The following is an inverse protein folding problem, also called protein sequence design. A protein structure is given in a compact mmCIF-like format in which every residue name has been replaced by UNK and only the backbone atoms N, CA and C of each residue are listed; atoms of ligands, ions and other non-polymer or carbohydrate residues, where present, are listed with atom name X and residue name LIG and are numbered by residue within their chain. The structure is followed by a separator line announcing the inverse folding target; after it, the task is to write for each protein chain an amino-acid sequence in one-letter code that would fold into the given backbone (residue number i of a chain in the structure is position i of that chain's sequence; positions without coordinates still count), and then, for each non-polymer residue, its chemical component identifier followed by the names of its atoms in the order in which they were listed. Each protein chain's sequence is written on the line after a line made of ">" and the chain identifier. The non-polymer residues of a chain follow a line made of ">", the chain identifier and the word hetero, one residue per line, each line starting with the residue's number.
data_IF_438285213235
#
_entry.id   IF_438285213235
#
_cell.length_a   1.000
_cell.length_b   1.000
_cell.length_c   1.000
_cell.angle_alpha   90.00
_cell.angle_beta   90.00
_cell.angle_gamma   90.00
#
_symmetry.space_group_name_H-M   'P 1'
#
loop_
_entity.id
_entity.type
_entity.pdbx_description
1 polymer ?
#
# COMPACT_ATOMS: atom_id res chain seq x y z
N UNK A 1 -12.13 -9.20 8.09
CA UNK A 1 -10.84 -9.90 9.16
C UNK A 1 -10.52 -9.15 10.22
N UNK A 2 -11.17 -9.82 11.07
CA UNK A 2 -11.18 -9.58 12.78
C UNK A 2 -9.88 -8.78 13.27
N UNK A 3 -9.08 -10.40 12.83
CA UNK A 3 -7.59 -10.17 13.08
C UNK A 3 -6.77 -8.88 12.87
N UNK A 4 -6.61 -8.33 11.72
CA UNK A 4 -6.63 -6.89 10.88
C UNK A 4 -6.65 -5.64 11.80
N UNK A 5 -8.32 -5.95 12.52
CA UNK A 5 -8.75 -4.81 12.93
C UNK A 5 -7.63 -4.88 14.34
N UNK A 6 -7.53 -6.03 15.33
CA UNK A 6 -6.69 -6.27 16.23
C UNK A 6 -5.34 -5.75 16.31
N UNK A 7 -4.77 -6.34 15.62
CA UNK A 7 -2.87 -5.68 14.41
C UNK A 7 -3.25 -4.54 14.43
N UNK A 8 -4.11 -4.14 13.78
CA UNK A 8 -4.02 -2.65 13.76
C UNK A 8 -4.50 -1.58 15.08
N UNK A 9 -5.22 -2.15 15.92
CA UNK A 9 -5.26 -1.78 17.05
C UNK A 9 -3.98 -1.83 18.34
N UNK A 10 -3.50 -2.68 18.00
CA UNK A 10 -2.18 -2.95 18.91
C UNK A 10 -0.98 -2.09 18.31
N UNK A 11 -0.64 -1.82 16.86
CA UNK A 11 0.08 -0.93 16.46
C UNK A 11 -0.30 0.56 16.34
N UNK A 12 -1.44 0.78 16.66
CA UNK A 12 -1.73 2.43 16.92
C UNK A 12 -1.79 2.49 18.40
N UNK A 13 -2.15 1.73 19.59
CA UNK A 13 -1.65 2.15 20.59
C UNK A 13 0.11 2.24 21.25
N UNK A 14 1.04 1.22 20.30
CA UNK A 14 1.97 1.57 20.49
C UNK A 14 3.09 2.53 19.86
N UNK A 15 1.87 3.30 18.70
CA UNK A 15 2.50 4.60 18.28
C UNK A 15 1.95 5.93 19.10
N UNK A 16 0.87 5.58 19.56
CA UNK A 16 0.53 6.51 20.26
C UNK A 16 1.36 6.65 21.88
N UNK A 17 1.74 5.47 22.01
CA UNK A 17 2.86 5.67 23.28
C UNK A 17 3.82 5.84 22.73
N UNK A 18 4.91 5.23 22.14
CA UNK A 18 6.27 5.85 21.88
C UNK A 18 6.54 7.50 21.28
N UNK A 19 5.60 8.20 20.57
CA UNK A 19 5.05 9.51 20.33
C UNK A 19 6.01 9.51 18.71
N UNK A 20 6.00 8.82 17.96
CA UNK A 20 7.31 9.02 16.85
C UNK A 20 7.14 10.74 16.58
N UNK A 21 7.96 11.26 15.71
CA UNK A 21 7.83 12.60 14.74
C UNK A 21 6.95 12.62 13.99
N UNK A 22 7.05 11.60 13.42
CA UNK A 22 5.82 11.21 11.96
C UNK A 22 6.24 9.91 11.87
N UNK A 23 4.90 9.47 10.85
CA UNK A 23 4.89 8.28 10.66
C UNK A 23 4.47 8.19 8.96
N UNK A 24 5.07 7.20 8.39
CA UNK A 24 5.00 6.80 6.90
C UNK A 24 4.19 5.57 6.62
N UNK A 25 2.96 5.53 6.30
CA UNK A 25 2.46 4.17 6.26
C UNK A 25 2.14 3.56 4.90
N UNK A 26 2.73 2.41 4.48
CA UNK A 26 2.82 1.71 3.42
C UNK A 26 1.19 0.78 3.48
N UNK A 27 0.26 1.79 2.13
CA UNK A 27 -1.66 1.13 2.27
C UNK A 27 -0.98 0.92 0.65
N UNK A 28 -2.59 0.93 0.12
CA UNK A 28 -3.04 0.62 -1.56
C UNK A 28 -4.02 1.85 -2.10
N UNK A 29 -3.54 1.99 -3.74
CA UNK A 29 -4.26 2.60 -4.33
C UNK A 29 -5.76 2.54 -4.17
N UNK A 30 -6.18 1.36 -3.63
CA UNK A 30 -7.72 1.24 -3.47
C UNK A 30 -8.05 1.06 -2.30
N UNK A 31 -7.72 1.60 -1.19
CA UNK A 31 -7.32 1.56 0.08
C UNK A 31 -9.01 2.28 0.27
N UNK A 32 -9.37 2.82 -0.70
CA UNK A 32 -10.61 4.18 -0.42
C UNK A 32 -12.06 3.23 -0.81
N UNK A 33 -11.70 2.20 -1.90
CA UNK A 33 -12.74 1.78 -2.22
C UNK A 33 -13.73 0.90 -1.36
N UNK A 34 -15.21 1.14 -1.44
CA UNK A 34 -16.06 0.71 -0.68
C UNK A 34 -16.50 -0.74 -0.87
N UNK A 35 -16.35 -1.50 -1.68
CA UNK A 35 -16.69 -2.33 -2.24
C UNK A 35 -15.88 -3.62 -1.34
N UNK A 36 -16.59 -4.95 -1.19
CA UNK A 36 -15.07 -5.79 -0.28
C UNK A 36 -14.23 -6.20 -1.52
N UNK A 37 -12.85 -6.44 -1.13
CA UNK A 37 -11.58 -6.76 -2.23
C UNK A 37 -10.65 -7.07 -0.82
N UNK A 38 -9.43 -8.04 -1.63
CA UNK A 38 -8.59 -8.48 -0.86
C UNK A 38 -7.75 -7.37 0.06
N UNK A 39 -7.94 -6.17 -0.27
CA UNK A 39 -7.15 -5.02 0.02
C UNK A 39 -7.90 -4.36 1.30
N UNK A 40 -8.77 -4.70 1.72
CA UNK A 40 -9.55 -3.65 2.72
C UNK A 40 -8.99 -3.86 4.08
N UNK A 41 -7.69 -4.71 4.49
CA UNK A 41 -7.24 -4.69 5.77
C UNK A 41 -6.47 -3.23 5.91
N UNK A 42 -5.75 -3.00 4.70
CA UNK A 42 -5.29 -1.48 4.41
C UNK A 42 -5.97 -0.36 4.36
N UNK A 43 -7.75 -0.40 4.34
CA UNK A 43 -8.48 0.80 4.74
C UNK A 43 -8.58 0.35 6.26
N UNK A 44 -8.71 0.01 6.49
CA UNK A 44 -8.72 -0.59 8.35
C UNK A 44 -7.84 0.15 9.05
N UNK A 45 -6.63 -0.03 8.29
CA UNK A 45 -5.06 0.60 8.67
C UNK A 45 -5.52 1.81 8.57
N UNK A 46 -5.21 2.31 7.48
CA UNK A 46 -5.95 3.77 7.42
C UNK A 46 -6.74 4.50 8.78
N UNK A 47 -7.81 3.87 8.56
CA UNK A 47 -8.65 4.33 9.77
C UNK A 47 -8.40 4.66 11.14
N UNK A 48 -7.57 3.32 11.40
CA UNK A 48 -6.74 2.74 12.59
C UNK A 48 -6.10 3.69 12.90
N UNK A 49 -4.67 4.37 11.97
CA UNK A 49 -3.67 5.02 12.19
C UNK A 49 -3.92 6.54 11.91
N UNK A 50 -5.13 6.98 11.07
CA UNK A 50 -5.81 8.31 10.82
C UNK A 50 -5.89 8.66 11.93
N UNK A 51 -6.52 8.09 13.07
CA UNK A 51 -6.76 9.04 14.52
C UNK A 51 -5.83 9.24 15.76
N UNK A 52 -4.53 9.13 15.12
CA UNK A 52 -3.22 9.57 15.72
C UNK A 52 -2.84 10.63 16.32
N UNK A 53 -2.32 11.75 16.83
CA UNK A 53 -2.41 12.76 16.94
C UNK A 53 -1.11 12.50 16.63
N UNK A 54 -0.45 12.39 15.57
CA UNK A 54 0.85 12.63 14.78
C UNK A 54 0.75 13.01 13.43
N UNK A 55 2.26 13.48 12.67
CA UNK A 55 2.34 13.49 11.31
C UNK A 55 1.84 12.04 10.61
N UNK A 56 0.91 11.55 9.83
CA UNK A 56 0.92 10.08 9.15
C UNK A 56 0.93 10.57 7.47
N UNK A 57 1.40 10.16 7.10
CA UNK A 57 1.23 10.04 4.87
C UNK A 57 1.11 8.60 4.91
N UNK A 58 0.47 8.17 4.48
CA UNK A 58 -0.45 7.03 3.85
C UNK A 58 0.32 7.18 2.19
N UNK A 59 0.98 5.79 2.57
CA UNK A 59 1.58 5.72 0.73
C UNK A 59 0.53 4.89 -0.10
N UNK A 60 -0.09 5.11 -1.21
CA UNK A 60 -1.33 4.74 -1.47
C UNK A 60 -0.22 3.54 -3.14
N UNK A 61 1.23 3.38 -2.91
CA UNK A 61 1.34 2.73 -4.46
C UNK A 61 0.17 1.60 -5.28
N UNK A 62 0.61 1.70 -6.39
CA UNK A 62 -0.26 1.05 -7.09
C UNK A 62 0.36 -0.70 -7.08
N UNK A 63 -0.09 -1.32 -8.19
CA UNK A 63 0.93 -2.91 -8.31
C UNK A 63 1.90 -3.05 -8.19
N UNK A 64 2.66 -3.56 -7.45
CA UNK A 64 4.20 -3.68 -7.72
C UNK A 64 4.36 -4.71 -8.85
N UNK A 65 5.64 -4.30 -9.46
CA UNK A 65 5.97 -4.80 -10.79
C UNK A 65 6.63 -6.08 -10.14
N UNK A 66 7.39 -6.35 -9.37
CA UNK A 66 8.37 -7.64 -8.76
C UNK A 66 7.11 -8.43 -8.49
N UNK A 67 5.91 -8.61 -8.42
CA UNK A 67 4.79 -9.51 -8.73
C UNK A 67 4.96 -10.30 -9.53
N UNK A 68 5.17 -10.08 -10.68
CA UNK A 68 5.53 -10.75 -11.67
C UNK A 68 6.83 -11.73 -11.18
N UNK A 69 7.33 -11.72 -10.49
CA UNK A 69 8.45 -12.66 -10.01
C UNK A 69 7.64 -14.00 -9.89
N UNK A 70 6.60 -13.65 -9.44
CA UNK A 70 5.76 -15.12 -8.75
C UNK A 70 4.76 -16.36 -9.53
N UNK A 71 5.05 -15.40 -11.34
CA UNK A 71 4.16 -15.97 -12.28
C UNK A 71 5.41 -16.88 -12.75
N UNK A 72 6.57 -17.15 -12.72
CA UNK A 72 7.90 -17.15 -13.57
C UNK A 72 7.79 -18.35 -13.51
N UNK A 73 7.22 -19.31 -12.06
CA UNK A 73 7.59 -20.70 -12.00
C UNK A 73 6.24 -21.00 -12.62
N UNK A 74 5.30 -20.54 -12.64
CA UNK A 74 4.16 -21.49 -13.14
C UNK A 74 4.08 -20.90 -15.19
N UNK A 75 4.60 -19.91 -15.34
CA UNK A 75 4.68 -19.83 -16.61
C UNK A 75 6.17 -20.80 -17.72
N UNK A 76 7.02 -21.31 -16.66
CA UNK A 76 8.28 -22.09 -17.02
C UNK A 76 7.43 -23.29 -16.81
N UNK A 77 6.75 -23.84 -16.11
CA UNK A 77 6.39 -25.49 -15.81
C UNK A 77 5.23 -25.59 -16.76
N UNK A 78 4.02 -24.65 -16.44
CA UNK A 78 3.02 -25.03 -17.20
C UNK A 78 2.76 -24.14 -18.33
N UNK A 79 3.28 -23.15 -18.97
CA UNK A 79 3.05 -22.62 -20.01
C UNK A 79 2.32 -21.38 -19.79
N UNK A 80 1.58 -20.76 -18.36
CA UNK A 80 0.65 -20.18 -18.11
C UNK A 80 1.10 -19.13 -17.17
N UNK A 81 0.00 -18.09 -16.83
CA UNK A 81 0.23 -17.30 -16.03
C UNK A 81 -1.05 -17.00 -15.69
N UNK A 82 -1.46 -17.31 -14.48
CA UNK A 82 -2.77 -16.90 -13.99
C UNK A 82 -2.80 -15.50 -13.33
N UNK A 83 -3.52 -14.68 -13.77
CA UNK A 83 -3.56 -13.37 -13.82
C UNK A 83 -5.03 -13.08 -13.07
N UNK A 84 -4.82 -11.94 -11.63
CA UNK A 84 -5.99 -11.05 -11.06
C UNK A 84 -6.06 -9.80 -11.41
N UNK A 85 -5.22 -9.29 -12.86
CA UNK A 85 -5.34 -8.27 -13.72
C UNK A 85 -6.41 -8.48 -14.52
N UNK A 86 -7.62 -8.77 -14.07
CA UNK A 86 -8.69 -8.58 -15.36
C UNK A 86 -9.91 -7.26 -15.85
N UNK A 87 -9.75 -7.47 -16.76
CA UNK A 87 -9.30 -7.97 -18.29
C UNK A 87 -7.97 -7.57 -18.79
N UNK A 88 -7.64 -8.75 -19.53
CA UNK A 88 -5.96 -8.20 -19.51
C UNK A 88 -5.71 -6.91 -20.27
N UNK A 89 -6.72 -6.19 -20.90
CA UNK A 89 -6.51 -5.29 -22.03
C UNK A 89 -6.41 -4.02 -20.65
N UNK A 90 -7.05 -4.48 -19.68
CA UNK A 90 -7.30 -2.78 -18.33
C UNK A 90 -5.67 -2.27 -17.98
N UNK A 91 -5.82 -1.25 -18.65
CA UNK A 91 -4.57 -0.25 -17.98
C UNK A 91 -4.24 -0.36 -16.85
N UNK A 92 -3.54 -1.11 -15.87
CA UNK A 92 -2.79 -1.18 -14.50
C UNK A 92 -1.83 -0.32 -14.45
N UNK A 93 -2.01 0.65 -13.04
CA UNK A 93 -1.12 1.72 -12.49
C UNK A 93 -0.18 0.48 -11.44
N UNK A 94 1.06 0.42 -12.26
CA UNK A 94 2.52 -0.15 -11.83
C UNK A 94 3.39 0.66 -11.18
N UNK A 95 4.19 -0.13 -9.83
CA UNK A 95 5.46 0.61 -9.66
C UNK A 95 6.02 -0.08 -9.23
N UNK A 96 7.69 0.09 -8.81
CA UNK A 96 8.82 -0.67 -8.69
C UNK A 96 8.99 -0.32 -7.29
N UNK A 97 8.83 -1.42 -6.36
CA UNK A 97 9.15 -1.15 -4.71
C UNK A 97 10.21 -0.33 -4.27
N UNK A 98 11.50 -0.44 -5.26
CA UNK A 98 12.68 0.58 -5.06
C UNK A 98 12.18 2.04 -5.17
N UNK A 99 11.46 2.48 -6.05
CA UNK A 99 10.59 3.80 -6.00
C UNK A 99 10.10 3.89 -4.96
N UNK A 100 8.95 2.85 -4.60
CA UNK A 100 8.10 3.39 -3.17
C UNK A 100 9.58 3.25 -2.00
N UNK A 101 10.15 2.53 -2.06
CA UNK A 101 11.11 2.69 -0.57
C UNK A 101 11.79 4.33 -0.99
N UNK A 102 12.69 4.51 -2.25
CA UNK A 102 12.88 5.93 -2.24
C UNK A 102 12.00 7.09 -1.85
N UNK A 103 11.15 7.10 -2.12
CA UNK A 103 9.90 8.39 -2.11
C UNK A 103 9.43 8.06 -0.13
N UNK A 104 9.71 6.85 0.24
CA UNK A 104 9.05 6.66 1.91
C UNK A 104 10.45 7.28 2.61
N UNK A 105 11.35 6.96 2.45
CA UNK A 105 12.50 7.87 2.69
C UNK A 105 12.71 9.10 2.57
N UNK A 106 12.55 9.74 1.63
CA UNK A 106 12.31 11.19 1.11
C UNK A 106 11.22 12.01 2.68
N UNK A 107 10.08 11.05 2.37
CA UNK A 107 9.00 11.72 3.31
C UNK A 107 9.19 11.28 4.72
N UNK A 108 10.24 10.61 5.38
CA UNK A 108 10.95 10.35 6.94
C UNK A 108 11.68 11.38 6.48
N UNK A 109 12.24 11.93 5.79
CA UNK A 109 13.53 13.13 5.86
C UNK A 109 12.10 14.63 6.24
N UNK A 110 11.40 14.74 5.42
CA UNK A 110 10.50 16.08 4.92
C UNK A 110 9.80 16.36 6.29
N UNK A 111 9.14 17.25 6.42
CA UNK A 111 8.01 17.93 7.35
C UNK A 111 6.60 18.31 6.60
N UNK A 112 6.12 17.67 7.86
CA UNK A 112 4.38 18.37 7.69
C UNK A 112 3.37 17.94 9.13
N UNK A 113 2.16 18.40 9.07
CA UNK A 113 1.28 18.64 9.72
C UNK A 113 0.35 17.49 9.37
N UNK A 114 -0.71 16.72 10.34
CA UNK A 114 -2.05 16.19 10.53
C UNK A 114 -1.45 14.99 9.20
N UNK A 115 -2.59 14.50 8.56
CA UNK A 115 -2.56 13.54 7.72
C UNK A 115 -2.72 13.99 6.11
N UNK A 116 -1.70 13.05 5.52
CA UNK A 116 -1.98 13.35 4.10
C UNK A 116 -1.69 11.91 3.26
N UNK A 117 -2.12 11.47 2.30
CA UNK A 117 -2.09 10.20 1.19
C UNK A 117 -1.36 11.20 0.02
N UNK A 118 -0.69 10.17 -0.55
CA UNK A 118 0.25 10.30 -1.46
C UNK A 118 -0.22 8.74 -2.26
N UNK A 119 -0.43 9.14 -3.40
CA UNK A 119 -0.81 8.15 -4.57
C UNK A 119 0.14 7.88 -5.28
N UNK A 120 0.57 6.64 -6.13
CA UNK A 120 1.82 6.38 -6.52
C UNK A 120 2.04 5.53 -7.05
N UNK A 121 2.40 5.97 -9.00
CA UNK A 121 2.47 4.91 -9.93
C UNK A 121 3.57 5.01 -10.99
N UNK A 122 3.93 4.65 -11.30
CA UNK A 122 5.23 4.39 -12.45
C UNK A 122 4.52 5.38 -13.56
N UNK A 123 5.79 5.84 -14.78
CA UNK A 123 4.73 6.83 -15.68
C UNK A 123 3.69 6.41 -16.86
N UNK A 124 3.68 5.13 -16.89
CA UNK A 124 2.62 4.60 -17.77
C UNK A 124 2.01 3.21 -17.37
N UNK A 125 0.33 3.11 -17.52
CA UNK A 125 -0.25 2.01 -17.08
C UNK A 125 0.16 0.58 -18.26
N UNK A 126 0.35 0.01 -17.25
CA UNK A 126 0.80 -1.67 -18.00
C UNK A 126 -0.50 -2.53 -18.31
N UNK A 127 -0.72 -2.87 -19.82
CA UNK A 127 -1.65 -3.87 -19.98
C UNK A 127 -1.01 -5.47 -20.05
#
# INVERSE_FOLDING_TARGET
>A
FPEARQVVETLRAALAQARPAKVVCLSTIAAQATQPNLLNQLQILEQGLGTLDLPVTFLRPGWFMENALWDVTAAVEAGVIPSFLQPLDKPVPMIATADVGRLAGQLLQASWSGKRIVDLEGPERVT
#
